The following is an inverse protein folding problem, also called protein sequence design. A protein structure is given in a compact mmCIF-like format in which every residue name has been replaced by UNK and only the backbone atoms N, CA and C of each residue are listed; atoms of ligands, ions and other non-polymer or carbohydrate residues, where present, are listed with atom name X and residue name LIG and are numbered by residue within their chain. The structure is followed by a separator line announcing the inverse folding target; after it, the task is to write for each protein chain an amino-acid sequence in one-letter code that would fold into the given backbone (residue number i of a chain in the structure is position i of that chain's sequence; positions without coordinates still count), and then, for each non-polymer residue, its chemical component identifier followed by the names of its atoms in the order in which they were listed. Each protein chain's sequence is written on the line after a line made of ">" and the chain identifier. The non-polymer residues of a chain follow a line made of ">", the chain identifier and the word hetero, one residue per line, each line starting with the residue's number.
data_IF_543158039847
#
_entry.id   IF_543158039847
#
_cell.length_a   1.000
_cell.length_b   1.000
_cell.length_c   1.000
_cell.angle_alpha   90.00
_cell.angle_beta   90.00
_cell.angle_gamma   90.00
#
_symmetry.space_group_name_H-M   'P 1'
#
loop_
_entity.id
_entity.type
_entity.pdbx_description
1 polymer ?
#
# COMPACT_ATOMS: atom_id res chain seq x y z
N UNK A 1 13.67 -2.52 -10.32
CA UNK A 1 13.31 -1.14 -9.76
C UNK A 1 12.92 -0.94 -8.42
N UNK A 2 13.87 -0.75 -7.68
CA UNK A 2 13.57 0.05 -6.31
C UNK A 2 12.44 1.35 -6.89
N UNK A 3 11.62 1.09 -5.77
CA UNK A 3 10.37 2.32 -5.51
C UNK A 3 11.36 3.50 -5.19
N UNK A 4 11.09 4.54 -5.86
CA UNK A 4 11.61 5.43 -4.85
C UNK A 4 11.10 6.22 -4.30
N UNK A 5 11.70 6.48 -3.08
CA UNK A 5 11.26 7.28 -1.78
C UNK A 5 10.54 8.49 -1.64
N UNK A 6 9.31 9.11 -1.86
CA UNK A 6 9.05 10.21 -1.89
C UNK A 6 10.09 11.28 -0.54
N UNK A 7 10.00 12.11 -1.16
CA UNK A 7 11.12 13.10 -0.51
C UNK A 7 10.69 13.40 1.27
N UNK A 8 9.01 13.74 1.26
CA UNK A 8 8.72 14.26 2.72
C UNK A 8 8.41 12.81 3.37
N UNK A 9 9.00 11.91 3.33
CA UNK A 9 8.77 10.39 3.78
C UNK A 9 10.01 9.72 4.38
N UNK A 10 9.95 9.23 5.66
CA UNK A 10 11.18 8.39 6.47
C UNK A 10 11.70 7.30 5.22
N UNK A 11 12.49 6.82 4.75
CA UNK A 11 13.29 6.37 3.61
C UNK A 11 12.92 4.63 4.31
N UNK A 12 13.05 4.16 5.79
CA UNK A 12 13.04 3.11 5.87
C UNK A 12 11.41 3.02 6.58
N UNK A 13 11.23 3.65 6.72
CA UNK A 13 9.63 3.90 6.94
C UNK A 13 8.73 3.61 5.78
N UNK A 14 8.98 4.02 4.62
CA UNK A 14 8.67 3.59 3.33
C UNK A 14 8.89 2.12 2.83
N UNK A 15 9.66 1.84 2.89
CA UNK A 15 10.44 0.83 2.65
C UNK A 15 9.37 -0.72 3.42
N UNK A 16 9.16 -0.27 4.62
CA UNK A 16 8.78 -0.97 5.50
C UNK A 16 6.96 -0.94 5.05
N UNK A 17 6.51 0.03 4.65
CA UNK A 17 5.55 0.42 4.16
C UNK A 17 4.72 -0.44 2.87
N UNK A 18 6.13 -0.17 2.03
CA UNK A 18 5.95 -1.08 0.81
C UNK A 18 6.09 -2.62 0.91
N UNK A 19 7.30 -3.02 2.02
CA UNK A 19 6.81 -4.20 1.99
C UNK A 19 5.50 -4.88 2.31
N UNK A 20 5.05 -4.44 3.95
CA UNK A 20 3.51 -4.92 4.00
C UNK A 20 2.42 -4.77 3.21
N UNK A 21 2.33 -3.67 2.39
CA UNK A 21 1.97 -3.22 0.76
C UNK A 21 1.62 -4.30 0.12
N UNK A 22 2.85 -4.95 -0.47
CA UNK A 22 2.86 -5.96 -1.45
C UNK A 22 2.52 -7.03 -0.54
N UNK A 23 2.70 -7.72 0.73
CA UNK A 23 2.31 -8.67 0.96
C UNK A 23 0.65 -8.83 1.09
N UNK A 24 0.06 -7.66 1.50
CA UNK A 24 -0.97 -7.48 0.95
C UNK A 24 -1.83 -7.90 0.05
N UNK A 25 -1.42 -7.01 -1.03
CA UNK A 25 -1.76 -7.17 -2.28
C UNK A 25 -1.69 -8.46 -2.81
N UNK A 26 -0.38 -9.71 -2.22
CA UNK A 26 -0.06 -10.56 -2.63
C UNK A 26 -1.10 -11.76 -2.20
N UNK A 27 -1.18 -11.24 -0.90
CA UNK A 27 -2.56 -12.72 -0.59
C UNK A 27 -3.96 -11.78 -1.33
N UNK A 28 -4.39 -10.66 -1.22
CA UNK A 28 -5.64 -10.83 -2.21
C UNK A 28 -5.77 -10.78 -3.42
N UNK A 29 -4.57 -11.06 -4.25
CA UNK A 29 -4.24 -11.26 -5.72
C UNK A 29 -4.44 -12.79 -5.56
N UNK A 30 -3.64 -13.88 -4.72
CA UNK A 30 -4.12 -15.46 -4.44
C UNK A 30 -5.05 -15.79 -4.36
N UNK A 31 -6.30 -15.09 -3.20
CA UNK A 31 -7.49 -15.21 -2.92
C UNK A 31 -8.54 -14.79 -4.28
N UNK A 32 -8.19 -14.33 -5.38
CA UNK A 32 -8.66 -14.57 -6.77
C UNK A 32 -9.21 -12.87 -6.97
N UNK A 33 -8.80 -11.65 -5.56
CA UNK A 33 -9.30 -10.51 -5.65
C UNK A 33 -8.51 -9.67 -6.79
N UNK A 34 -9.00 -8.27 -6.51
CA UNK A 34 -8.55 -6.95 -7.82
C UNK A 34 -7.93 -6.12 -7.06
N UNK A 35 -6.88 -5.31 -7.77
CA UNK A 35 -6.30 -4.35 -7.27
C UNK A 35 -7.54 -3.30 -6.51
N UNK A 36 -8.21 -3.22 -6.60
CA UNK A 36 -9.47 -2.97 -6.25
C UNK A 36 -10.09 -2.83 -4.72
N UNK A 37 -9.64 -4.50 -4.66
CA UNK A 37 -10.39 -4.90 -3.35
C UNK A 37 -8.81 -4.66 -2.19
N UNK A 38 -7.39 -4.45 -2.97
CA UNK A 38 -6.70 -4.27 -1.82
C UNK A 38 -6.85 -2.79 -1.24
N UNK A 39 -7.20 -2.26 -2.38
CA UNK A 39 -7.15 -0.12 -2.03
C UNK A 39 -8.78 -0.13 -0.63
N UNK A 40 -9.74 -1.11 -1.37
CA UNK A 40 -10.66 -0.90 -0.08
C UNK A 40 -10.31 -0.87 1.34
N UNK A 41 -9.89 -2.56 1.20
CA UNK A 41 -9.39 -3.11 2.49
C UNK A 41 -8.68 -1.84 3.51
N UNK A 42 -7.72 -0.77 2.90
CA UNK A 42 -7.27 0.20 3.43
C UNK A 42 -8.18 1.43 3.87
N UNK A 43 -9.14 1.27 3.33
CA UNK A 43 -10.30 2.49 3.14
C UNK A 43 -10.21 3.48 1.86
N UNK A 44 -9.51 3.20 0.48
CA UNK A 44 -8.75 3.82 -0.11
C UNK A 44 -10.05 3.90 -1.15
N UNK A 45 -10.08 4.25 -2.04
CA UNK A 45 -11.04 4.48 -2.64
C UNK A 45 -10.13 4.48 -4.18
N UNK A 46 -10.52 3.19 -5.06
CA UNK A 46 -10.45 2.48 -5.92
C UNK A 46 -10.97 3.25 -7.22
N UNK A 47 -10.01 4.44 -7.82
CA UNK A 47 -10.19 5.35 -9.26
C UNK A 47 -10.31 4.16 -10.28
N UNK A 48 -10.79 4.65 -11.28
CA UNK A 48 -11.02 4.32 -12.73
C UNK A 48 -9.76 3.43 -13.28
N UNK A 49 -8.31 3.50 -12.39
CA UNK A 49 -7.68 2.58 -13.27
C UNK A 49 -6.00 2.11 -12.28
N UNK A 50 -7.03 1.23 -11.37
CA UNK A 50 -5.99 0.70 -9.95
C UNK A 50 -5.24 -0.38 -10.68
N UNK A 51 -4.01 -0.70 -10.94
CA UNK A 51 -3.18 -1.32 -11.42
C UNK A 51 -2.54 -2.01 -9.95
N UNK A 52 -1.42 -2.92 -9.83
CA UNK A 52 -0.95 -3.71 -8.33
C UNK A 52 -0.01 -2.81 -8.00
N UNK A 53 0.64 -2.20 -9.18
CA UNK A 53 2.02 -1.16 -8.71
C UNK A 53 1.54 0.02 -7.58
N UNK A 54 0.37 0.37 -8.78
CA UNK A 54 -0.27 1.48 -8.07
C UNK A 54 -0.79 1.53 -6.70
N UNK A 55 -1.45 0.49 -6.77
CA UNK A 55 -2.47 -0.29 -5.46
C UNK A 55 -1.57 0.16 -4.18
N UNK A 56 -0.35 -1.09 -4.41
CA UNK A 56 1.06 -1.17 -3.39
C UNK A 56 1.43 0.36 -3.40
N UNK A 57 1.64 1.31 -4.19
CA UNK A 57 2.22 2.67 -4.00
C UNK A 57 1.52 3.39 -3.10
N UNK A 58 -0.46 3.34 -3.54
CA UNK A 58 -1.23 3.87 -2.40
C UNK A 58 -1.33 3.71 -1.07
N UNK A 59 -0.95 2.72 -0.84
CA UNK A 59 -1.45 1.91 0.53
C UNK A 59 -0.23 1.96 1.20
N UNK A 60 0.86 1.93 0.62
CA UNK A 60 2.55 2.53 1.23
C UNK A 60 1.75 4.19 1.67
N UNK A 61 1.87 4.81 1.16
CA UNK A 61 1.60 6.34 1.04
C UNK A 61 0.32 6.43 2.16
N UNK A 62 -0.36 5.71 2.70
CA UNK A 62 -1.86 5.53 3.63
C UNK A 62 -1.05 5.06 4.79
N UNK A 63 -0.46 4.35 4.78
CA UNK A 63 0.54 3.99 5.83
C UNK A 63 1.39 4.69 6.27
N UNK A 64 2.12 5.10 5.51
CA UNK A 64 3.27 6.53 5.62
C UNK A 64 2.27 7.55 6.31
N UNK A 65 1.27 8.16 6.09
CA UNK A 65 0.52 9.15 6.61
C UNK A 65 -0.03 8.90 7.65
N UNK A 66 -0.91 8.00 8.00
CA UNK A 66 -1.43 7.62 8.90
C UNK A 66 -0.72 6.29 9.88
N UNK A 67 0.29 6.48 10.53
CA UNK A 67 1.18 5.56 11.19
C UNK A 67 0.35 4.72 11.89
N UNK A 68 0.34 3.30 12.02
CA UNK A 68 -1.27 2.70 12.43
C UNK A 68 -0.89 3.52 14.32
N UNK A 69 -1.71 3.57 14.70
CA UNK A 69 -1.42 3.56 16.11
C UNK A 69 -0.94 2.61 16.67
N UNK A 70 0.17 2.65 17.28
CA UNK A 70 0.55 1.08 17.88
C UNK A 70 -0.38 0.81 19.08
N UNK A 71 -1.44 0.05 18.85
CA UNK A 71 -2.29 -0.68 19.95
C UNK A 71 -1.22 -1.16 20.89
N UNK A 72 -0.85 -0.01 22.33
CA UNK A 72 -0.52 -0.31 23.47
C UNK A 72 -0.71 -1.26 24.51
#
# INVERSE_FOLDING_TARGET
>A
MTPSVPDYLNPIQWHQAVAVSRQECARIFRDGGAPQDALKAFGLNAGDVATWERAVDLIATEICAHPMQRAA
#
